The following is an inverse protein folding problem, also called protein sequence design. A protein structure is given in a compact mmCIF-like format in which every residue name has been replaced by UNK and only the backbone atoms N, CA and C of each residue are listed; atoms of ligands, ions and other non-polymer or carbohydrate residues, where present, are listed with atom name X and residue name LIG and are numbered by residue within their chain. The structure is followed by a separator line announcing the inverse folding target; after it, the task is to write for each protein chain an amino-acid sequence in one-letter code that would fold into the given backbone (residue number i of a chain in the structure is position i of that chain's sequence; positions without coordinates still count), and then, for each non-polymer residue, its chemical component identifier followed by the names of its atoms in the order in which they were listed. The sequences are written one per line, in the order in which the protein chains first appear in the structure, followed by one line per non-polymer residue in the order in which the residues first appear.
data_IF_113332799255
#
_entry.id   IF_113332799255
#
_cell.length_a   1.000
_cell.length_b   1.000
_cell.length_c   1.000
_cell.angle_alpha   90.00
_cell.angle_beta   90.00
_cell.angle_gamma   90.00
#
_symmetry.space_group_name_H-M   'P 1'
#
loop_
_entity.id
_entity.type
_entity.pdbx_description
1 polymer ?
#
# COMPACT_ATOMS: atom_id res chain seq x y z
N UNK A 1 3.70 2.59 -25.15
CA UNK A 1 3.64 3.40 -24.00
C UNK A 1 3.07 2.27 -23.16
N UNK A 2 3.70 1.97 -21.85
CA UNK A 2 3.21 1.09 -20.82
C UNK A 2 3.62 2.22 -19.81
N UNK A 3 1.96 2.03 -18.78
CA UNK A 3 1.98 2.74 -17.35
C UNK A 3 1.88 2.10 -16.58
N UNK A 4 2.57 1.75 -15.26
CA UNK A 4 2.50 0.97 -14.21
C UNK A 4 1.80 1.97 -13.51
N UNK A 5 0.20 1.36 -12.51
CA UNK A 5 -0.48 1.56 -11.60
C UNK A 5 -0.27 0.57 -10.26
N UNK A 6 -0.04 1.20 -9.50
CA UNK A 6 0.16 0.50 -7.93
C UNK A 6 -0.98 0.62 -7.46
N UNK A 7 -1.41 -0.83 -7.27
CA UNK A 7 -2.86 -1.08 -6.59
C UNK A 7 -2.84 -0.28 -5.42
N UNK A 8 -1.92 -0.67 -4.56
CA UNK A 8 -2.02 0.24 -3.27
C UNK A 8 -1.68 1.32 -3.01
N UNK A 9 -1.58 2.26 -4.14
CA UNK A 9 -1.61 3.76 -3.89
C UNK A 9 -2.93 4.08 -4.58
N UNK A 10 -3.66 3.60 -5.34
CA UNK A 10 -4.93 3.75 -6.07
C UNK A 10 -5.66 3.57 -4.89
N UNK A 11 -5.82 2.86 -3.50
CA UNK A 11 -6.45 2.22 -2.95
C UNK A 11 -6.01 3.63 -1.70
N UNK A 12 -4.70 3.54 -1.35
CA UNK A 12 -4.44 4.55 -0.44
C UNK A 12 -5.11 5.87 -1.00
N UNK A 13 -5.12 6.26 -1.86
CA UNK A 13 -5.64 7.54 -2.80
C UNK A 13 -7.05 8.02 -2.43
N UNK A 14 -8.40 6.27 -3.25
CA UNK A 14 -9.73 6.32 -2.81
C UNK A 14 -10.19 6.30 -1.65
N UNK A 15 -8.89 5.93 -0.38
CA UNK A 15 -9.45 5.62 0.69
C UNK A 15 -9.05 6.92 1.53
N UNK A 16 -8.35 7.93 1.25
CA UNK A 16 -7.89 8.90 1.91
C UNK A 16 -6.87 8.26 3.47
N UNK A 17 -6.16 7.43 3.16
CA UNK A 17 -5.42 7.00 4.19
C UNK A 17 -4.45 7.65 4.43
N UNK A 18 -3.46 7.81 6.06
CA UNK A 18 -2.74 8.75 6.46
C UNK A 18 -0.98 7.63 5.73
N UNK A 19 -1.31 6.16 5.89
CA UNK A 19 -0.22 5.43 5.24
C UNK A 19 -0.91 4.62 4.21
N UNK A 20 0.48 4.06 3.35
CA UNK A 20 -0.23 2.99 2.29
C UNK A 20 0.29 1.66 2.49
N UNK A 21 0.86 1.79 4.41
CA UNK A 21 0.45 0.22 5.28
C UNK A 21 -0.92 -0.05 5.86
N UNK A 22 -1.65 1.10 6.02
CA UNK A 22 -3.09 0.79 5.84
C UNK A 22 -4.03 0.19 5.14
N UNK A 23 -3.65 0.85 3.94
CA UNK A 23 -4.07 -0.29 2.55
C UNK A 23 -3.90 -1.76 2.18
N UNK A 24 -2.63 -1.89 3.00
CA UNK A 24 -2.21 -3.63 2.60
C UNK A 24 -2.06 -4.48 4.23
N UNK A 25 -3.15 -5.26 4.38
CA UNK A 25 -3.56 -6.48 5.42
C UNK A 25 -2.07 -6.78 5.99
N UNK A 26 -1.61 -7.12 5.07
CA UNK A 26 -0.24 -7.58 5.67
C UNK A 26 1.22 -6.64 5.49
N UNK A 27 1.72 -6.06 6.30
CA UNK A 27 2.10 -4.62 5.45
C UNK A 27 3.83 -5.52 6.16
N UNK A 28 4.53 -5.47 5.03
CA UNK A 28 5.90 -5.84 4.70
C UNK A 28 6.86 -4.85 5.07
N UNK A 29 7.03 -5.01 5.87
CA UNK A 29 8.09 -3.71 6.53
C UNK A 29 9.50 -4.16 6.67
N UNK A 30 10.91 -3.43 6.69
CA UNK A 30 11.93 -3.42 7.37
C UNK A 30 11.93 -4.22 8.92
N UNK A 31 10.99 -3.30 9.74
CA UNK A 31 10.36 -4.01 11.25
C UNK A 31 9.48 -4.84 11.55
N UNK A 32 8.92 -5.54 10.26
CA UNK A 32 7.70 -6.00 10.78
C UNK A 32 8.03 -7.42 9.32
N UNK A 33 8.37 -8.38 9.78
CA UNK A 33 8.53 -9.78 8.90
C UNK A 33 7.32 -10.49 9.10
N UNK A 34 6.68 -10.48 10.51
CA UNK A 34 6.01 -11.67 10.95
C UNK A 34 4.32 -11.16 11.03
N UNK A 35 3.22 -11.41 10.22
CA UNK A 35 1.77 -11.29 10.59
C UNK A 35 1.23 -11.12 11.95
#
# INVERSE_FOLDING_TARGET
SGFGLGLDRLVWWVCGLDSIRDAIPFPRTIRRITP
#
